data_IF_907604583591
#
_entry.id   IF_907604583591
#
_cell.length_a   1.000
_cell.length_b   1.000
_cell.length_c   1.000
_cell.angle_alpha   90.00
_cell.angle_beta   90.00
_cell.angle_gamma   90.00
#
_symmetry.space_group_name_H-M   'P 1'
#
loop_
_entity.id
_entity.type
_entity.pdbx_description
1 polymer ?
#
# COMPACT_ATOMS: atom_id res chain seq x y z
N UNK A 1 -16.97 18.40 -23.06
CA UNK A 1 -16.08 17.14 -22.61
C UNK A 1 -16.19 15.81 -23.21
N UNK A 2 -15.98 15.10 -24.20
CA UNK A 2 -16.94 13.91 -25.16
C UNK A 2 -16.76 12.82 -24.22
N UNK A 3 -17.82 12.07 -23.96
CA UNK A 3 -18.13 10.29 -23.48
C UNK A 3 -16.84 9.50 -23.56
N UNK A 4 -16.75 9.47 -25.03
CA UNK A 4 -15.73 8.41 -25.28
C UNK A 4 -14.08 9.08 -24.56
N UNK A 5 -14.10 10.20 -24.71
CA UNK A 5 -12.65 10.65 -24.18
C UNK A 5 -12.63 10.57 -22.72
N UNK A 6 -13.38 10.36 -21.24
CA UNK A 6 -13.69 9.62 -20.75
C UNK A 6 -14.11 8.13 -20.32
N UNK A 7 -14.70 7.49 -21.04
CA UNK A 7 -14.19 6.04 -21.59
C UNK A 7 -12.87 5.54 -21.34
N UNK A 8 -12.20 6.28 -22.68
CA UNK A 8 -10.66 5.76 -22.80
C UNK A 8 -9.69 6.22 -21.81
N UNK A 9 -10.18 7.17 -20.65
CA UNK A 9 -9.51 8.01 -19.80
C UNK A 9 -9.57 6.66 -18.68
N UNK A 10 -10.59 5.97 -18.28
CA UNK A 10 -11.16 4.94 -17.21
C UNK A 10 -10.54 3.95 -17.86
N UNK A 11 -10.91 3.22 -19.23
CA UNK A 11 -10.01 1.74 -19.34
C UNK A 11 -8.72 2.38 -19.41
N UNK A 12 -7.89 3.47 -19.93
CA UNK A 12 -6.39 3.56 -19.24
C UNK A 12 -6.05 3.58 -17.66
N UNK A 13 -6.90 4.10 -16.85
CA UNK A 13 -6.55 3.93 -15.84
C UNK A 13 -6.24 2.28 -14.81
N UNK A 14 -7.22 1.62 -15.36
CA UNK A 14 -7.55 0.29 -15.38
C UNK A 14 -6.51 -0.65 -15.82
N UNK A 15 -5.79 0.07 -16.76
CA UNK A 15 -4.58 -0.63 -17.44
C UNK A 15 -3.83 -0.68 -17.09
N UNK A 16 -3.08 0.72 -16.40
CA UNK A 16 -2.40 0.74 -15.54
C UNK A 16 -2.21 0.16 -13.88
N UNK A 17 -3.43 0.34 -13.62
CA UNK A 17 -3.68 -0.90 -12.18
C UNK A 17 -2.96 -2.43 -12.34
N UNK A 18 -3.58 -2.60 -13.72
CA UNK A 18 -3.04 -4.22 -13.65
C UNK A 18 -1.28 -4.36 -14.26
N UNK A 19 -0.87 -3.24 -13.91
CA UNK A 19 0.61 -3.67 -14.93
C UNK A 19 1.49 -3.58 -13.36
N UNK A 20 1.06 -3.33 -12.18
CA UNK A 20 1.92 -3.89 -11.42
C UNK A 20 2.40 -5.28 -10.92
N UNK A 21 3.77 -5.35 -12.11
CA UNK A 21 4.50 -6.15 -11.78
C UNK A 21 5.22 -6.31 -10.65
N UNK A 22 5.59 -7.53 -9.92
CA UNK A 22 5.53 -7.01 -8.29
C UNK A 22 7.07 -7.02 -8.41
N UNK A 23 7.29 -5.55 -8.25
CA UNK A 23 8.59 -4.68 -8.02
C UNK A 23 8.91 -4.74 -6.02
N UNK A 24 9.73 -5.53 -6.15
CA UNK A 24 10.14 -5.62 -4.90
C UNK A 24 10.33 -4.55 -4.43
N UNK A 25 10.03 -4.04 -3.24
CA UNK A 25 10.80 -2.62 -2.62
C UNK A 25 12.04 -2.37 -2.89
N UNK A 26 12.31 -1.37 -3.71
CA UNK A 26 13.70 -1.17 -4.06
C UNK A 26 14.96 -0.97 -2.62
N UNK A 27 14.27 -1.20 -1.52
CA UNK A 27 15.08 -1.47 -0.21
C UNK A 27 15.32 -3.11 -0.39
N UNK A 28 15.04 -3.77 -1.01
CA UNK A 28 14.67 -5.11 -0.92
C UNK A 28 15.26 -6.04 -2.00
N UNK A 29 16.01 -5.46 -3.40
CA UNK A 29 16.49 -5.59 -4.74
C UNK A 29 17.64 -6.25 -4.61
N UNK A 30 18.53 -6.36 -3.42
CA UNK A 30 19.69 -7.15 -3.48
C UNK A 30 19.36 -8.39 -1.94
N UNK A 31 17.98 -8.38 -1.91
CA UNK A 31 17.88 -9.46 -1.11
C UNK A 31 18.15 -11.11 -2.03
N UNK A 32 19.08 -12.21 -1.27
CA UNK A 32 19.56 -13.28 -1.72
C UNK A 32 17.96 -14.21 -2.47
N UNK A 33 18.43 -14.84 -3.26
CA UNK A 33 17.31 -15.89 -3.98
C UNK A 33 16.44 -16.84 -2.63
N UNK A 34 16.96 -16.41 -1.86
CA UNK A 34 16.00 -17.51 -0.37
C UNK A 34 14.89 -16.78 -0.30
N UNK A 35 13.94 -17.35 -0.31
CA UNK A 35 12.40 -16.93 -0.02
C UNK A 35 12.34 -16.51 0.84
N UNK A 36 13.01 -16.84 2.37
CA UNK A 36 12.56 -16.58 3.35
C UNK A 36 13.33 -15.03 3.99
N UNK A 37 14.49 -14.99 3.33
CA UNK A 37 15.28 -13.44 2.96
C UNK A 37 14.33 -12.52 2.61
N UNK A 38 13.36 -12.63 1.29
CA UNK A 38 12.75 -12.13 0.31
C UNK A 38 11.54 -11.43 1.57
N UNK A 39 11.07 -12.72 2.04
CA UNK A 39 9.66 -12.41 2.92
C UNK A 39 10.35 -11.62 4.18
N UNK A 40 11.46 -11.59 5.22
CA UNK A 40 11.76 -10.62 5.95
C UNK A 40 12.53 -9.21 5.42
N UNK A 41 12.96 -9.24 4.42
CA UNK A 41 13.11 -7.52 3.67
C UNK A 41 11.64 -6.90 3.46
N UNK A 42 10.78 -7.47 2.87
CA UNK A 42 9.58 -7.02 2.51
C UNK A 42 8.79 -6.54 3.89
N UNK A 43 8.49 -7.57 4.89
CA UNK A 43 8.39 -7.34 6.20
C UNK A 43 8.82 -6.23 7.02
N UNK A 44 9.92 -5.79 6.82
CA UNK A 44 10.77 -4.86 7.93
C UNK A 44 9.99 -3.65 6.53
N UNK A 45 10.14 -4.01 5.72
CA UNK A 45 9.66 -2.19 4.91
C UNK A 45 8.04 -1.80 5.38
N UNK A 46 7.23 -3.17 5.09
CA UNK A 46 6.14 -3.25 5.96
C UNK A 46 5.67 -2.70 7.40
N UNK A 47 6.65 -2.90 8.40
CA UNK A 47 6.87 -2.49 9.95
C UNK A 47 7.28 -0.84 9.86
N UNK A 48 7.91 -0.44 9.15
CA UNK A 48 8.63 1.12 8.59
C UNK A 48 7.61 1.70 8.19
N UNK A 49 6.77 1.34 6.93
CA UNK A 49 5.39 2.04 6.74
C UNK A 49 4.92 2.13 7.96
N UNK A 50 3.72 1.63 8.52
CA UNK A 50 3.04 0.90 9.84
C UNK A 50 3.67 2.07 10.63
N UNK A 51 4.78 2.03 10.65
CA UNK A 51 5.19 3.28 12.08
C UNK A 51 5.47 4.29 11.40
N UNK A 52 5.82 4.64 10.14
CA UNK A 52 5.40 6.06 9.68
C UNK A 52 3.65 6.54 9.66
N UNK A 53 3.09 6.02 9.35
CA UNK A 53 1.80 5.72 9.18
C UNK A 53 1.59 6.29 10.95
N UNK A 54 1.24 5.31 11.23
CA UNK A 54 0.95 5.72 13.01
C UNK A 54 1.73 7.27 13.43
N UNK A 55 2.83 7.49 13.40
CA UNK A 55 3.45 8.09 13.58
C UNK A 55 2.71 9.79 13.23
N UNK A 56 2.62 9.69 11.89
CA UNK A 56 1.65 10.87 11.13
C UNK A 56 0.49 10.93 11.57
N UNK A 57 -0.46 10.21 11.78
CA UNK A 57 -1.86 9.88 12.20
C UNK A 57 -2.06 10.85 13.73
N UNK A 58 -0.43 10.02 14.47
CA UNK A 58 -0.98 10.44 15.73
C UNK A 58 -0.58 11.91 16.09
N UNK A 59 0.61 12.49 15.38
CA UNK A 59 0.61 13.93 15.31
C UNK A 59 -0.01 14.89 15.51
N UNK A 60 -0.66 14.77 14.24
CA UNK A 60 -1.75 15.67 13.12
C UNK A 60 -3.51 15.12 13.64
N UNK A 61 -3.79 13.79 14.84
CA UNK A 61 -5.35 13.82 14.55
C UNK A 61 -6.30 14.55 14.90
N UNK A 62 -6.36 15.54 16.38
CA UNK A 62 -7.02 17.05 16.33
C UNK A 62 -7.52 17.50 15.29
N UNK A 63 -5.86 17.83 14.69
CA UNK A 63 -6.33 19.07 13.51
C UNK A 63 -6.56 18.75 12.57
N UNK A 64 -6.40 17.28 12.19
CA UNK A 64 -6.92 16.99 10.65
C UNK A 64 -8.27 16.08 10.76
N UNK A 65 -8.83 15.78 11.95
CA UNK A 65 -9.91 14.99 11.68
C UNK A 65 -10.24 13.03 11.88
N UNK A 66 -8.84 12.97 12.07
CA UNK A 66 -8.25 11.49 11.53
C UNK A 66 -9.07 10.72 13.24
N UNK A 67 -9.92 9.62 12.72
CA UNK A 67 -10.84 8.81 13.80
C UNK A 67 -9.88 7.91 14.44
N UNK A 68 -10.02 7.76 15.72
CA UNK A 68 -8.91 7.02 16.74
C UNK A 68 -8.66 5.65 16.42
N UNK A 69 -9.61 4.53 15.64
CA UNK A 69 -9.61 3.66 14.80
C UNK A 69 -9.39 3.64 13.59
N UNK A 70 -8.94 4.67 13.02
CA UNK A 70 -8.79 5.00 11.55
C UNK A 70 -8.00 3.58 10.59
N UNK A 71 -6.59 4.34 11.97
CA UNK A 71 -5.09 2.95 10.67
C UNK A 71 -5.49 1.94 11.13
N UNK A 72 -6.53 1.03 12.42
CA UNK A 72 -6.85 -0.21 12.67
C UNK A 72 -7.68 -0.53 11.33
N UNK A 73 -8.57 0.36 11.43
CA UNK A 73 -9.84 -0.13 10.07
C UNK A 73 -8.65 -0.52 8.56
N UNK A 74 -8.42 0.39 8.23
CA UNK A 74 -7.46 0.78 7.49
C UNK A 74 -6.68 -0.63 7.06
N UNK A 75 -5.58 -0.65 8.48
CA UNK A 75 -5.12 -2.15 8.31
C UNK A 75 -5.91 -3.33 7.98
N UNK A 76 -6.56 -3.31 8.80
CA UNK A 76 -7.42 -4.69 8.38
C UNK A 76 -7.59 -5.28 6.76
N UNK A 77 -8.30 -4.10 6.61
CA UNK A 77 -9.15 -4.02 5.39
C UNK A 77 -8.07 -4.45 3.84
N UNK A 78 -6.79 -3.90 4.70
CA UNK A 78 -5.12 -3.85 3.43
C UNK A 78 -4.82 -5.68 3.70
N UNK A 79 -5.10 -6.32 4.91
CA UNK A 79 -4.81 -7.45 5.47
C UNK A 79 -5.77 -8.39 4.70
N UNK A 80 -7.10 -8.46 4.48
CA UNK A 80 -8.15 -8.84 4.13
C UNK A 80 -7.91 -9.14 2.86
N UNK A 81 -7.83 -8.00 2.34
CA UNK A 81 -7.44 -7.95 0.40
C UNK A 81 -6.58 -8.43 0.04
N UNK A 82 -5.00 -8.75 0.85
CA UNK A 82 -3.72 -9.42 0.30
C UNK A 82 -4.10 -10.22 0.90
N UNK A 83 -4.58 -11.07 1.29
CA UNK A 83 -4.74 -12.19 1.62
C UNK A 83 -5.36 -13.42 1.06
N UNK A 84 -6.31 -12.61 -0.01
CA UNK A 84 -6.59 -13.50 -1.30
C UNK A 84 -5.59 -14.06 -2.14
N UNK A 85 -4.44 -13.29 -2.02
CA UNK A 85 -3.05 -14.13 -2.63
C UNK A 85 -2.59 -15.58 -2.26
N UNK A 86 -2.95 -15.72 -0.69
CA UNK A 86 -3.12 -17.56 -0.83
C UNK A 86 -3.72 -18.53 -1.28
N UNK A 87 -4.96 -18.17 -2.19
CA UNK A 87 -5.19 -19.09 -3.00
C UNK A 87 -3.78 -19.41 -4.32
N UNK A 88 -3.30 -18.31 -4.62
CA UNK A 88 -2.40 -18.85 -5.47
C UNK A 88 -1.70 -20.08 -4.75
N UNK A 89 -1.20 -20.25 -3.79
CA UNK A 89 -0.63 -21.24 -3.34
C UNK A 89 1.40 -21.14 -3.21
N UNK A 90 1.62 -21.61 -2.28
CA UNK A 90 3.50 -22.22 -2.44
C UNK A 90 4.13 -20.72 -2.21
N UNK A 91 5.02 -20.35 -2.27
CA UNK A 91 6.34 -19.38 -2.25
C UNK A 91 5.74 -18.38 -3.08
N UNK A 92 4.88 -18.41 -4.34
CA UNK A 92 4.39 -17.22 -4.92
C UNK A 92 3.61 -16.47 -4.57
N UNK A 93 2.56 -17.30 -4.02
CA UNK A 93 1.24 -16.61 -3.46
C UNK A 93 1.36 -15.71 -1.96
N UNK A 94 2.82 -16.94 -1.03
CA UNK A 94 3.34 -15.56 0.17
C UNK A 94 3.98 -14.41 -0.01
N UNK A 95 4.93 -14.20 -1.58
CA UNK A 95 5.95 -13.60 -1.91
C UNK A 95 4.32 -12.53 -2.49
N UNK A 96 3.73 -12.53 -3.20
CA UNK A 96 2.35 -11.57 -3.70
C UNK A 96 1.63 -11.14 -2.90
N UNK A 97 1.48 -12.26 -1.65
CA UNK A 97 0.32 -11.72 -0.78
C UNK A 97 1.52 -10.50 0.33
N UNK A 98 2.55 -10.54 0.48
CA UNK A 98 3.37 -9.45 0.95
C UNK A 98 3.69 -8.12 0.90
N UNK A 99 3.50 -8.29 -0.55
CA UNK A 99 4.15 -7.35 -1.70
C UNK A 99 2.90 -6.12 -1.50
N UNK A 100 1.66 -7.03 -1.66
CA UNK A 100 0.43 -6.71 -1.81
C UNK A 100 0.34 -5.89 -0.29
N UNK A 101 0.74 -6.01 0.57
CA UNK A 101 0.58 -5.57 2.09
C UNK A 101 1.36 -4.39 1.99
N UNK A 102 2.63 -4.56 1.97
CA UNK A 102 3.49 -2.78 1.34
C UNK A 102 3.01 -2.24 0.13
N UNK A 103 2.47 -2.40 -0.83
CA UNK A 103 2.24 -1.12 -1.31
C UNK A 103 0.67 -0.92 -1.38
N UNK A 104 -0.20 -1.63 -0.99
CA UNK A 104 -1.06 -0.97 0.17
C UNK A 104 -0.82 -0.10 1.04
N UNK A 105 0.23 -0.24 1.80
CA UNK A 105 0.53 0.40 3.48
C UNK A 105 1.25 1.69 2.55
N UNK A 106 2.12 1.74 1.27
CA UNK A 106 2.74 3.21 0.58
C UNK A 106 2.03 4.14 0.30
N UNK A 107 1.11 3.16 -0.37
CA UNK A 107 -0.12 4.31 -1.06
C UNK A 107 -0.90 4.73 0.07
N UNK A 108 -1.06 4.36 1.20
CA UNK A 108 -2.46 4.68 1.85
C UNK A 108 -1.32 5.97 3.11
N UNK A 109 0.08 5.72 2.89
CA UNK A 109 0.91 6.70 3.42
C UNK A 109 1.20 7.99 2.58
N UNK A 110 0.90 7.88 1.27
CA UNK A 110 0.85 8.99 0.27
C UNK A 110 -0.29 9.46 0.49
N UNK A 111 -1.47 9.02 0.49
CA UNK A 111 -2.71 9.47 0.68
C UNK A 111 -2.81 10.60 1.70
N UNK A 112 -2.38 9.91 2.94
CA UNK A 112 -2.41 10.37 4.32
C UNK A 112 -1.77 12.11 4.38
N UNK A 113 -0.01 11.81 3.58
CA UNK A 113 0.62 13.09 2.95
C UNK A 113 -0.33 14.33 2.49
N UNK A 114 -0.80 13.55 1.35
CA UNK A 114 -1.39 14.46 0.60
C UNK A 114 -2.84 14.81 1.22
N UNK A 115 -3.56 14.14 1.79
CA UNK A 115 -4.70 14.62 2.75
C UNK A 115 -4.07 16.27 3.64
N UNK A 116 -3.19 15.77 4.24
CA UNK A 116 -2.76 16.76 5.16
C UNK A 116 -1.80 17.37 4.58
N UNK A 117 -1.44 17.89 3.82
CA UNK A 117 -1.44 19.12 2.35
C UNK A 117 -1.85 19.64 2.26
N UNK A 118 -3.03 19.17 1.49
CA UNK A 118 -4.75 19.32 1.24
C UNK A 118 -5.73 21.01 2.36
N UNK A 119 -5.34 19.86 3.53
CA UNK A 119 -5.60 20.25 4.51
C UNK A 119 -5.05 21.81 4.85
N UNK A 120 -3.94 21.98 5.05
CA UNK A 120 -3.10 22.76 4.98
C UNK A 120 -2.53 23.73 4.22
N UNK A 121 -3.44 23.75 3.44
CA UNK A 121 -3.53 24.73 1.94
C UNK A 121 -4.88 25.16 1.79
N UNK A 122 -5.71 24.74 2.57
CA UNK A 122 -7.02 25.30 2.57
C UNK A 122 -7.81 26.26 3.41
#
# INVERSE_FOLDING_TARGET
>A
MNRLLSEIFTALLILFSISSGAIASDNCYDTSTVHQEMIGCIQNEIARSEAQIKKVISFKSIDYGFPDDFYNKQRLAIHERCMLYANIGGQRGELLMIQCEQSNLENLDEYIKQYIEDVDNG
#
